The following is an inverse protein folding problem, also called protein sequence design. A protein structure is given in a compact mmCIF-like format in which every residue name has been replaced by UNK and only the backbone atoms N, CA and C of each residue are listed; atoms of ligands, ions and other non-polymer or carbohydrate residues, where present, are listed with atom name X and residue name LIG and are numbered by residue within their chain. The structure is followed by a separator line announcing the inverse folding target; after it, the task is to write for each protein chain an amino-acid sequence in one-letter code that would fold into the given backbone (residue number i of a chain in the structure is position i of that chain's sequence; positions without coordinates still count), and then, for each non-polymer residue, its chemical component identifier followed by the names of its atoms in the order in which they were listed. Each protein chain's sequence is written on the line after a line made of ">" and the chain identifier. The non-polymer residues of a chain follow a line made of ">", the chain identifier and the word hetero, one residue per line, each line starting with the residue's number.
data_IF_525285187410
#
_entry.id   IF_525285187410
#
_cell.length_a   1.000
_cell.length_b   1.000
_cell.length_c   1.000
_cell.angle_alpha   90.00
_cell.angle_beta   90.00
_cell.angle_gamma   90.00
#
_symmetry.space_group_name_H-M   'P 1'
#
loop_
_entity.id
_entity.type
_entity.pdbx_description
1 polymer ?
#
# COMPACT_ATOMS: atom_id res chain seq x y z
N UNK A 1 1.31 10.85 -3.52
CA UNK A 1 0.47 11.36 -4.66
C UNK A 1 -1.42 9.90 -4.75
N UNK A 2 -2.01 10.39 -5.41
CA UNK A 2 -2.96 9.72 -5.50
C UNK A 2 -2.85 8.61 -6.73
N UNK A 3 -3.24 7.55 -6.70
CA UNK A 3 -3.36 5.99 -7.57
C UNK A 3 -4.18 6.06 -8.41
N UNK A 4 -5.28 7.24 -8.31
CA UNK A 4 -6.36 7.63 -9.37
C UNK A 4 -5.61 7.99 -10.61
N UNK A 5 -4.51 8.84 -10.45
CA UNK A 5 -3.99 9.44 -11.80
C UNK A 5 -3.63 8.65 -12.53
N UNK A 6 -3.69 8.68 -14.11
CA UNK A 6 -3.61 8.60 -15.19
C UNK A 6 -2.47 7.86 -15.50
N UNK A 7 -1.31 8.77 -15.39
CA UNK A 7 0.21 7.96 -15.17
C UNK A 7 0.51 6.88 -14.60
N UNK A 8 -0.62 6.16 -13.44
CA UNK A 8 -0.44 5.29 -12.67
C UNK A 8 -1.29 4.08 -13.93
N UNK A 9 -2.70 4.65 -13.18
CA UNK A 9 -3.68 3.71 -14.11
C UNK A 9 -3.41 3.15 -15.56
N UNK A 10 -2.12 4.30 -16.38
CA UNK A 10 -2.33 3.41 -18.23
C UNK A 10 -1.29 2.63 -17.71
N UNK A 11 0.03 2.40 -17.30
CA UNK A 11 0.88 1.28 -16.82
C UNK A 11 0.12 0.36 -16.02
N UNK A 12 -0.31 0.12 -14.86
CA UNK A 12 -0.24 -0.54 -14.02
C UNK A 12 -1.66 -0.76 -13.44
N UNK A 13 -2.09 -2.11 -13.00
CA UNK A 13 -3.49 -2.63 -12.66
C UNK A 13 -3.46 -2.50 -10.98
N UNK A 14 -4.69 -2.02 -10.43
CA UNK A 14 -4.76 -1.57 -8.76
C UNK A 14 -4.11 -2.02 -7.95
N UNK A 15 -4.13 -3.49 -8.50
CA UNK A 15 -3.54 -4.32 -7.11
C UNK A 15 -1.39 -4.20 -7.62
N UNK A 16 -1.14 -4.61 -8.97
CA UNK A 16 0.15 -4.30 -9.03
C UNK A 16 1.08 -2.82 -8.82
N UNK A 17 0.17 -1.71 -8.93
CA UNK A 17 0.57 -1.04 -8.67
C UNK A 17 0.67 -0.67 -6.99
N UNK A 18 -0.27 -0.87 -5.90
CA UNK A 18 -0.31 -1.00 -4.88
C UNK A 18 0.91 -1.74 -4.32
N UNK A 19 1.03 -3.15 -5.00
CA UNK A 19 2.13 -4.24 -4.71
C UNK A 19 3.53 -3.60 -4.81
N UNK A 20 4.23 -2.93 -5.82
CA UNK A 20 4.85 -2.36 -6.37
C UNK A 20 5.46 -0.94 -5.59
N UNK A 21 4.22 -0.02 -5.17
CA UNK A 21 4.69 0.87 -4.21
C UNK A 21 5.10 0.59 -2.57
N UNK A 22 4.67 -0.66 -2.25
CA UNK A 22 4.80 -0.89 -1.28
C UNK A 22 6.27 -1.43 -0.99
N UNK A 23 6.72 -2.56 -1.94
CA UNK A 23 8.12 -2.55 -1.85
C UNK A 23 8.53 -1.66 -2.18
N UNK A 24 8.33 -0.69 -2.83
CA UNK A 24 9.24 0.36 -3.44
C UNK A 24 9.59 1.25 -1.72
N UNK A 25 8.63 1.16 -0.79
CA UNK A 25 9.04 2.19 0.47
C UNK A 25 7.93 2.18 0.94
N UNK A 26 6.56 2.84 -0.12
CA UNK A 26 5.67 3.54 0.56
C UNK A 26 4.82 2.84 1.62
N UNK A 27 4.34 3.36 2.34
CA UNK A 27 3.92 3.01 3.82
C UNK A 27 1.91 3.12 4.05
N UNK A 28 1.66 3.71 2.49
CA UNK A 28 0.33 3.76 2.68
C UNK A 28 0.01 3.99 0.72
N UNK A 29 -1.01 3.68 0.05
CA UNK A 29 -1.64 3.61 -0.93
C UNK A 29 -3.09 4.38 -0.90
N UNK A 30 -2.66 5.76 -1.31
CA UNK A 30 -3.48 6.24 -1.38
C UNK A 30 -4.53 7.01 -3.11
N UNK A 31 -5.92 6.25 -2.40
CA UNK A 31 -6.84 6.13 -3.16
C UNK A 31 -6.54 5.60 -4.50
N UNK A 32 -6.49 4.00 -4.07
CA UNK A 32 -6.36 2.99 -5.49
C UNK A 32 -7.74 3.40 -6.50
N UNK A 33 -7.22 3.69 -7.85
CA UNK A 33 -8.05 2.76 -8.62
C UNK A 33 -9.45 2.31 -8.38
N UNK A 34 -8.66 1.20 -7.93
CA UNK A 34 -10.10 -0.06 -7.22
C UNK A 34 -9.72 -0.15 -6.35
N UNK A 35 -10.12 0.04 -5.06
CA UNK A 35 -9.44 -0.69 -3.79
C UNK A 35 -9.99 -1.60 -3.55
N UNK A 36 -10.95 -2.88 -3.92
CA UNK A 36 -11.11 -4.32 -3.86
C UNK A 36 -10.07 -5.01 -4.18
N UNK A 37 -9.50 -4.39 -5.28
CA UNK A 37 -8.34 -4.81 -6.32
C UNK A 37 -7.13 -4.41 -5.83
N UNK A 38 -6.98 -3.54 -5.20
CA UNK A 38 -5.83 -3.08 -4.57
C UNK A 38 -5.23 -4.37 -3.63
N UNK A 39 -6.76 -4.12 -2.39
CA UNK A 39 -6.70 -4.85 -1.16
C UNK A 39 -6.36 -6.34 -0.90
N UNK A 40 -7.04 -7.19 -2.06
CA UNK A 40 -7.04 -8.49 -2.38
C UNK A 40 -5.50 -8.52 -3.16
N UNK A 41 -4.81 -7.54 -4.12
CA UNK A 41 -3.63 -7.78 -4.53
C UNK A 41 -2.33 -7.59 -3.72
N UNK A 42 -2.53 -6.77 -2.57
CA UNK A 42 -1.62 -6.84 -1.46
C UNK A 42 -1.56 -7.99 -0.53
N UNK A 43 -3.30 -8.19 -0.32
CA UNK A 43 -3.20 -9.67 0.90
C UNK A 43 -2.95 -10.90 0.01
N UNK A 44 -2.62 -11.12 -1.14
CA UNK A 44 -2.37 -12.59 -1.94
C UNK A 44 -0.87 -12.56 -1.78
N UNK A 45 -0.28 -11.27 -1.97
CA UNK A 45 0.91 -10.87 -1.92
C UNK A 45 1.81 -10.83 -0.79
N UNK A 46 1.03 -10.49 0.30
CA UNK A 46 1.73 -11.61 1.77
C UNK A 46 1.83 -12.74 1.77
N UNK A 47 0.27 -13.68 1.51
CA UNK A 47 0.15 -14.53 1.67
C UNK A 47 1.16 -15.55 0.89
N UNK A 48 1.69 -14.70 -0.74
CA UNK A 48 2.70 -15.71 -1.34
C UNK A 48 4.00 -15.35 -0.88
N UNK A 49 4.22 -14.56 -0.05
CA UNK A 49 5.86 -14.31 0.40
C UNK A 49 6.34 -13.20 -0.40
N UNK A 50 5.37 -12.30 -1.93
CA UNK A 50 6.08 -11.17 -2.60
C UNK A 50 6.57 -10.30 -1.69
N UNK A 51 5.32 -9.50 -0.60
CA UNK A 51 5.47 -8.71 0.44
C UNK A 51 5.82 -9.60 1.75
N UNK A 52 6.87 -9.30 2.20
CA UNK A 52 6.93 -10.28 3.92
C UNK A 52 6.33 -9.34 4.89
N UNK A 53 5.88 -10.02 6.09
CA UNK A 53 5.01 -9.86 6.78
C UNK A 53 5.61 -8.40 7.56
N UNK A 54 6.95 -8.78 7.93
CA UNK A 54 8.33 -7.44 8.42
C UNK A 54 7.91 -6.39 7.53
N UNK A 55 8.17 -6.69 5.86
CA UNK A 55 7.74 -4.91 5.16
C UNK A 55 6.65 -4.09 6.13
N UNK A 56 5.30 -5.06 6.08
CA UNK A 56 4.26 -4.54 6.17
C UNK A 56 4.32 -3.83 7.59
N UNK A 57 4.49 -4.74 8.46
CA UNK A 57 5.06 -4.41 10.15
C UNK A 57 5.45 -3.05 10.17
N UNK A 58 7.02 -2.81 9.78
CA UNK A 58 7.59 -1.96 9.13
C UNK A 58 6.71 -0.23 8.67
N UNK A 59 5.73 -0.29 7.88
CA UNK A 59 4.63 0.53 7.80
C UNK A 59 3.68 0.65 8.52
N UNK A 60 2.89 -0.21 8.79
CA UNK A 60 2.37 -0.13 10.17
C UNK A 60 2.52 0.55 11.38
N UNK A 61 3.83 0.31 11.90
CA UNK A 61 4.78 0.74 12.74
C UNK A 61 4.36 2.77 12.72
N UNK A 62 5.33 2.94 11.53
CA UNK A 62 5.41 4.22 10.88
C UNK A 62 4.35 5.30 10.96
N UNK A 63 3.22 4.26 10.73
CA UNK A 63 1.78 5.19 10.57
C UNK A 63 1.29 5.18 11.90
N UNK A 64 1.54 4.34 12.85
CA UNK A 64 0.45 4.01 14.16
C UNK A 64 1.46 5.27 14.81
N UNK A 65 2.92 5.55 15.17
CA UNK A 65 3.97 6.26 15.63
C UNK A 65 3.17 8.10 14.70
N UNK A 66 2.94 8.11 13.93
CA UNK A 66 2.34 9.28 13.38
C UNK A 66 0.81 9.66 14.13
N UNK A 67 0.30 8.60 13.98
CA UNK A 67 -0.98 8.83 14.78
C UNK A 67 -1.08 9.01 16.60
N UNK A 68 -0.13 8.63 17.20
CA UNK A 68 0.15 8.88 18.60
C UNK A 68 0.78 9.90 18.47
N UNK A 69 1.93 10.73 17.77
CA UNK A 69 2.31 12.13 17.53
C UNK A 69 1.66 12.98 17.61
N UNK A 70 0.61 12.73 16.49
CA UNK A 70 -0.75 13.48 16.71
C UNK A 70 -1.94 13.72 17.37
N UNK A 71 -1.75 12.44 18.51
CA UNK A 71 -2.94 13.06 19.52
C UNK A 71 -4.15 12.08 18.81
N UNK A 72 -3.93 11.48 17.76
CA UNK A 72 -5.28 10.21 17.21
C UNK A 72 -5.94 9.02 17.18
N UNK A 73 -4.50 8.72 18.76
CA UNK A 73 -4.90 7.47 18.74
C UNK A 73 -5.28 7.24 20.63
#
# INVERSE_FOLDING_TARGET
>A
DSFQMGAITDYYSADEAAVQAILAGADMVLMPDDFYVAYQGVTEAVYSGRISEERLDESVLRIIQTKLDQGIM
#
